data_IF_316405453620
#
_entry.id   IF_316405453620
#
_cell.length_a   1.000
_cell.length_b   1.000
_cell.length_c   1.000
_cell.angle_alpha   90.00
_cell.angle_beta   90.00
_cell.angle_gamma   90.00
#
_symmetry.space_group_name_H-M   'P 1'
#
loop_
_entity.id
_entity.type
_entity.pdbx_description
1 polymer ?
#
# COMPACT_ATOMS: atom_id res chain seq x y z
N UNK A 1 -19.06 -3.61 -31.57
CA UNK A 1 -18.96 -2.10 -31.15
C UNK A 1 -19.33 -1.35 -31.97
N UNK A 2 -19.27 -1.20 -33.07
CA UNK A 2 -19.16 -0.24 -33.99
C UNK A 2 -20.90 -0.04 -34.35
N UNK A 3 -21.32 -1.55 -34.85
CA UNK A 3 -22.68 -1.40 -35.45
C UNK A 3 -23.81 -0.63 -34.37
N UNK A 4 -23.38 -0.96 -32.69
CA UNK A 4 -24.33 -0.43 -31.24
C UNK A 4 -24.01 0.98 -31.53
N UNK A 5 -22.77 1.50 -32.02
CA UNK A 5 -22.47 2.92 -32.13
C UNK A 5 -23.05 3.99 -33.07
N UNK A 6 -23.10 3.02 -34.33
CA UNK A 6 -23.05 4.05 -35.81
C UNK A 6 -25.11 3.63 -35.81
N UNK A 7 -24.78 2.61 -35.96
CA UNK A 7 -26.78 2.81 -36.36
C UNK A 7 -27.35 1.93 -35.16
N UNK A 8 -27.14 1.92 -34.14
CA UNK A 8 -28.18 1.74 -32.64
C UNK A 8 -28.01 3.36 -31.76
N UNK A 9 -26.78 4.06 -32.11
CA UNK A 9 -26.53 5.44 -31.32
C UNK A 9 -26.49 4.97 -29.91
N UNK A 10 -26.05 3.63 -29.45
CA UNK A 10 -25.75 3.36 -27.98
C UNK A 10 -24.85 4.42 -27.42
N UNK A 11 -25.15 5.42 -26.56
CA UNK A 11 -24.55 5.60 -25.24
C UNK A 11 -23.35 4.79 -24.65
N UNK A 12 -22.20 5.17 -24.69
CA UNK A 12 -20.99 4.51 -23.67
C UNK A 12 -20.64 5.60 -22.82
N UNK A 13 -19.77 5.19 -21.75
CA UNK A 13 -19.32 5.44 -20.49
C UNK A 13 -17.77 4.99 -20.23
N UNK A 14 -17.23 5.26 -19.12
CA UNK A 14 -16.05 4.88 -18.91
C UNK A 14 -16.00 3.10 -18.56
N UNK A 15 -17.16 2.93 -18.24
CA UNK A 15 -17.49 1.47 -18.15
C UNK A 15 -17.20 0.50 -18.97
N UNK A 16 -17.16 1.30 -20.63
CA UNK A 16 -17.01 0.42 -21.61
C UNK A 16 -15.22 0.20 -22.29
N UNK A 17 -14.80 1.23 -21.74
CA UNK A 17 -13.55 1.46 -21.88
C UNK A 17 -12.65 0.48 -21.08
N UNK A 18 -13.20 0.49 -19.15
CA UNK A 18 -13.12 -0.43 -18.47
C UNK A 18 -13.08 -1.90 -18.82
N UNK A 19 -14.01 -2.37 -19.53
CA UNK A 19 -14.36 -3.85 -20.15
C UNK A 19 -12.99 -4.03 -21.18
N UNK A 20 -13.28 -3.09 -21.95
CA UNK A 20 -12.24 -3.76 -23.36
C UNK A 20 -10.47 -3.72 -22.58
N UNK A 21 -10.60 -3.10 -21.28
CA UNK A 21 -9.12 -2.93 -20.54
C UNK A 21 -8.73 -4.29 -19.84
N UNK A 22 -9.66 -4.40 -19.39
CA UNK A 22 -9.75 -6.07 -18.47
C UNK A 22 -9.97 -7.04 -19.59
N UNK A 23 -10.20 -7.09 -20.65
CA UNK A 23 -10.44 -7.95 -21.58
C UNK A 23 -9.06 -8.26 -22.24
N UNK A 24 -8.06 -6.96 -22.12
CA UNK A 24 -7.15 -6.80 -23.51
C UNK A 24 -7.18 -6.90 -24.89
N UNK A 25 -8.58 -6.21 -25.20
CA UNK A 25 -8.54 -5.41 -26.57
C UNK A 25 -8.54 -4.54 -27.05
N UNK A 26 -6.74 -4.52 -27.41
CA UNK A 26 -6.07 -3.57 -28.17
C UNK A 26 -6.98 -2.67 -28.94
N UNK A 27 -7.69 -3.74 -30.06
CA UNK A 27 -8.59 -2.88 -31.38
C UNK A 27 -9.59 -2.11 -30.83
N UNK A 28 -10.33 -2.50 -29.85
CA UNK A 28 -11.63 -2.13 -29.15
C UNK A 28 -11.16 -0.48 -28.52
N UNK A 29 -10.26 -1.08 -27.48
CA UNK A 29 -9.93 0.63 -27.13
C UNK A 29 -9.22 1.65 -28.00
N UNK A 30 -8.63 1.11 -28.82
CA UNK A 30 -7.99 2.11 -30.14
C UNK A 30 -9.30 2.59 -30.57
N UNK A 31 -10.34 1.65 -31.02
CA UNK A 31 -11.28 2.79 -31.66
C UNK A 31 -12.36 3.32 -30.60
N UNK A 32 -12.66 2.83 -29.13
CA UNK A 32 -13.18 3.49 -28.67
C UNK A 32 -12.37 5.15 -28.29
N UNK A 33 -10.96 5.34 -28.28
CA UNK A 33 -10.00 6.22 -28.06
C UNK A 33 -10.46 6.78 -29.15
N UNK A 34 -10.53 6.65 -30.66
CA UNK A 34 -10.86 7.63 -31.66
C UNK A 34 -12.16 8.35 -31.29
N UNK A 35 -13.30 7.72 -30.96
CA UNK A 35 -14.49 7.78 -30.82
C UNK A 35 -15.10 8.68 -29.52
N UNK A 36 -14.06 9.07 -28.99
CA UNK A 36 -14.01 9.83 -27.78
C UNK A 36 -14.92 9.53 -26.25
N UNK A 37 -14.63 8.03 -26.25
CA UNK A 37 -15.36 7.25 -25.18
C UNK A 37 -14.28 7.77 -24.18
N UNK A 38 -15.03 8.07 -22.67
CA UNK A 38 -14.52 8.14 -21.64
C UNK A 38 -13.25 7.13 -21.27
N UNK A 39 -11.91 7.49 -21.32
CA UNK A 39 -11.11 6.52 -20.34
C UNK A 39 -10.22 7.53 -19.49
N UNK A 40 -10.48 6.87 -17.69
CA UNK A 40 -9.92 7.25 -16.37
C UNK A 40 -8.99 6.49 -15.97
N UNK A 41 -8.49 6.80 -14.91
CA UNK A 41 -7.71 6.13 -13.98
C UNK A 41 -8.10 4.39 -13.64
N UNK A 42 -9.35 3.94 -13.78
CA UNK A 42 -9.63 2.77 -13.57
C UNK A 42 -9.73 1.73 -14.97
N UNK A 43 -9.54 2.37 -16.31
CA UNK A 43 -9.52 2.05 -17.17
C UNK A 43 -7.65 1.37 -17.39
N UNK A 44 -6.73 1.92 -16.69
CA UNK A 44 -4.94 1.62 -16.40
C UNK A 44 -4.97 0.52 -15.42
N UNK A 45 -6.08 0.43 -14.36
CA UNK A 45 -6.13 -0.23 -13.53
C UNK A 45 -6.55 -1.63 -13.63
N UNK A 46 -7.94 -1.76 -14.83
CA UNK A 46 -8.27 -2.85 -15.10
C UNK A 46 -7.13 -3.42 -15.76
N UNK A 47 -6.51 -3.13 -16.77
CA UNK A 47 -5.62 -3.54 -17.58
C UNK A 47 -4.43 -4.27 -16.92
N UNK A 48 -3.91 -3.69 -15.53
CA UNK A 48 -3.11 -4.24 -14.99
C UNK A 48 -3.58 -5.03 -13.97
N UNK A 49 -4.75 -5.08 -13.34
CA UNK A 49 -5.43 -6.55 -12.92
C UNK A 49 -5.54 -7.42 -13.33
N UNK A 50 -5.18 -7.69 -14.92
CA UNK A 50 -5.94 -8.74 -15.90
C UNK A 50 -4.58 -8.81 -16.31
N UNK A 51 -3.22 -8.50 -16.18
CA UNK A 51 -1.90 -8.70 -16.87
C UNK A 51 -1.98 -8.21 -17.85
N UNK A 52 -2.37 -7.40 -18.59
CA UNK A 52 -3.06 -7.05 -19.81
C UNK A 52 -1.45 -5.89 -19.85
N UNK A 53 -0.33 -6.48 -19.77
CA UNK A 53 0.86 -5.48 -20.09
C UNK A 53 0.79 -4.35 -20.95
N UNK A 54 0.80 -4.94 -22.41
CA UNK A 54 0.65 -4.28 -23.62
C UNK A 54 -0.48 -3.23 -23.80
N UNK A 55 -1.76 -3.59 -23.46
CA UNK A 55 -2.59 -2.59 -23.00
C UNK A 55 -2.28 -1.19 -22.22
N UNK A 56 -2.02 -1.43 -20.90
CA UNK A 56 -1.07 -0.81 -20.17
C UNK A 56 -0.04 0.31 -20.52
N UNK A 57 0.66 -0.42 -21.08
CA UNK A 57 1.56 0.60 -22.05
C UNK A 57 1.04 1.46 -23.19
N UNK A 58 0.02 0.83 -23.98
CA UNK A 58 -0.76 1.85 -25.07
C UNK A 58 -1.59 2.80 -24.30
N UNK A 59 -2.19 2.58 -23.12
CA UNK A 59 -2.99 3.50 -22.13
C UNK A 59 -2.09 4.67 -22.32
N UNK A 60 -1.20 4.48 -21.48
CA UNK A 60 -0.34 5.37 -20.58
C UNK A 60 0.89 5.88 -21.75
N UNK A 61 1.50 5.25 -22.53
CA UNK A 61 2.78 5.61 -23.47
C UNK A 61 2.01 6.54 -24.84
N UNK A 62 1.08 5.82 -25.24
CA UNK A 62 0.20 6.76 -26.65
C UNK A 62 -0.99 7.15 -26.37
N UNK A 63 -1.89 7.22 -25.49
CA UNK A 63 -3.15 8.15 -25.19
C UNK A 63 -2.89 8.76 -24.14
N UNK A 64 -1.86 8.61 -23.24
CA UNK A 64 -1.81 9.46 -22.07
C UNK A 64 -3.18 9.36 -21.23
N UNK A 65 -3.80 7.86 -20.98
CA UNK A 65 -4.80 7.87 -20.14
C UNK A 65 -4.01 8.31 -18.56
N UNK A 66 -4.71 8.68 -17.61
CA UNK A 66 -4.81 9.00 -15.70
C UNK A 66 -4.39 7.61 -15.39
N UNK A 67 -3.74 6.99 -14.36
CA UNK A 67 -3.36 6.40 -14.02
C UNK A 67 -2.92 6.57 -12.15
N UNK A 68 -4.00 5.79 -12.12
CA UNK A 68 -3.38 6.42 -9.64
C UNK A 68 -2.96 4.77 -9.39
N UNK A 69 -3.04 4.94 -7.72
CA UNK A 69 -2.50 3.82 -6.90
C UNK A 69 -3.12 2.78 -7.38
N UNK A 70 -4.46 2.58 -7.95
CA UNK A 70 -5.14 1.37 -7.94
C UNK A 70 -4.31 0.39 -9.08
N UNK A 71 -3.48 1.14 -9.98
CA UNK A 71 -2.78 0.57 -11.45
C UNK A 71 -1.70 -0.20 -10.47
N UNK A 72 -0.68 0.12 -10.08
CA UNK A 72 0.23 -0.19 -8.85
C UNK A 72 -0.40 -1.41 -7.93
N UNK A 73 -1.63 -1.34 -7.23
CA UNK A 73 -2.05 -1.88 -6.15
C UNK A 73 -2.29 -3.48 -6.85
N UNK A 74 -3.24 -3.35 -8.37
CA UNK A 74 -3.33 -4.50 -9.22
C UNK A 74 -2.24 -4.67 -9.58
N UNK A 75 -1.22 -4.22 -10.34
CA UNK A 75 0.26 -4.94 -10.60
C UNK A 75 0.73 -5.72 -9.51
N UNK A 76 0.53 -5.26 -8.20
CA UNK A 76 1.24 -5.81 -7.28
C UNK A 76 -0.01 -7.95 -7.07
N UNK A 77 -1.31 -7.40 -6.72
CA UNK A 77 -2.07 -7.76 -6.48
C UNK A 77 -2.28 -9.25 -7.72
N UNK A 78 -1.57 -8.67 -9.21
CA UNK A 78 -0.92 -9.97 -10.17
C UNK A 78 -0.18 -10.80 -9.98
N UNK A 79 0.92 -10.19 -9.27
CA UNK A 79 1.86 -10.58 -9.10
C UNK A 79 2.96 -10.15 -10.34
N UNK A 80 2.86 -9.35 -11.03
CA UNK A 80 3.28 -8.79 -12.24
C UNK A 80 4.40 -7.89 -11.69
N UNK A 81 5.75 -8.14 -10.92
CA UNK A 81 6.58 -7.46 -10.57
C UNK A 81 7.64 -6.81 -11.84
N UNK A 82 7.49 -6.69 -12.94
CA UNK A 82 8.01 -6.09 -13.77
C UNK A 82 6.88 -4.85 -13.72
N UNK A 83 5.87 -5.15 -14.46
CA UNK A 83 4.81 -4.08 -14.62
C UNK A 83 4.91 -3.44 -13.39
N UNK A 84 4.60 -3.47 -12.34
CA UNK A 84 4.47 -2.68 -10.84
C UNK A 84 6.22 -1.72 -10.71
N UNK A 85 7.45 -2.67 -11.36
CA UNK A 85 8.85 -1.47 -11.62
C UNK A 85 8.61 -0.76 -12.61
N UNK A 86 8.06 -0.96 -13.84
CA UNK A 86 7.90 -0.04 -14.62
C UNK A 86 7.16 1.13 -14.44
N UNK A 87 5.23 0.72 -13.99
CA UNK A 87 4.55 2.02 -13.06
C UNK A 87 5.29 3.14 -12.50
N UNK A 88 5.75 2.08 -11.34
CA UNK A 88 7.40 2.95 -10.71
C UNK A 88 8.08 3.95 -11.27
N UNK A 89 9.03 3.92 -12.18
CA UNK A 89 10.13 4.27 -13.03
C UNK A 89 9.29 5.28 -13.47
N UNK A 90 7.78 5.62 -13.75
CA UNK A 90 7.27 6.40 -14.99
C UNK A 90 6.08 7.35 -13.65
N UNK A 91 7.02 6.85 -12.40
CA UNK A 91 5.91 7.68 -11.63
C UNK A 91 4.18 7.38 -11.05
N UNK A 92 4.04 6.65 -11.69
CA UNK A 92 2.67 6.23 -11.43
C UNK A 92 2.88 5.97 -9.25
N UNK A 93 1.42 6.72 -9.07
CA UNK A 93 1.63 6.80 -7.64
C UNK A 93 1.43 5.17 -6.44
N UNK A 94 1.58 5.32 -5.50
CA UNK A 94 0.97 4.01 -4.89
C UNK A 94 1.09 4.17 -3.45
N UNK A 95 0.48 3.31 -2.43
CA UNK A 95 -0.24 3.28 -1.81
C UNK A 95 0.02 2.20 -0.79
N UNK A 96 -0.50 2.22 0.22
CA UNK A 96 -0.37 0.67 1.12
C UNK A 96 -1.25 -0.47 0.47
N UNK A 97 -1.93 0.22 -0.62
CA UNK A 97 -2.76 -1.21 -1.46
C UNK A 97 -1.44 -1.79 -1.64
N UNK A 98 -0.94 -1.73 -2.45
CA UNK A 98 0.49 -2.18 -3.41
C UNK A 98 0.88 -3.29 -2.28
N UNK A 99 1.49 -2.74 -1.21
CA UNK A 99 1.84 -3.69 -0.07
C UNK A 99 1.11 -4.92 0.37
N UNK A 100 -0.35 -4.78 -0.09
CA UNK A 100 -1.52 -5.22 0.58
C UNK A 100 -1.51 -6.61 -0.58
N UNK A 101 -1.49 -5.99 -1.95
CA UNK A 101 -1.71 -6.74 -3.09
C UNK A 101 -0.55 -7.67 -3.46
N UNK A 102 0.90 -7.08 -2.70
CA UNK A 102 2.34 -8.35 -2.78
C UNK A 102 1.72 -9.18 -1.79
N UNK A 103 1.09 -9.15 -0.63
CA UNK A 103 0.70 -9.42 0.43
C UNK A 103 -0.16 -10.64 0.25
N UNK A 104 -1.26 -10.46 -0.68
CA UNK A 104 -2.58 -11.40 -1.13
C UNK A 104 -2.11 -12.51 -2.10
N UNK A 105 -0.84 -11.95 -3.09
CA UNK A 105 -0.55 -13.21 -3.85
C UNK A 105 0.52 -13.94 -3.50
N UNK A 106 1.14 -13.59 -2.21
CA UNK A 106 1.97 -14.41 -1.51
C UNK A 106 4.04 -14.11 -2.30
N UNK A 107 4.06 -12.75 -3.08
CA UNK A 107 5.16 -12.27 -3.58
C UNK A 107 5.98 -11.56 -3.25
N UNK A 108 6.66 -12.31 -1.98
CA UNK A 108 7.89 -11.46 -0.76
C UNK A 108 8.70 -10.79 -1.43
N UNK A 109 9.99 -10.94 -2.50
CA UNK A 109 10.58 -10.31 -2.91
C UNK A 109 9.89 -8.82 -3.72
N UNK A 110 8.88 -9.06 -4.18
CA UNK A 110 7.72 -7.87 -4.30
C UNK A 110 7.80 -6.78 -3.52
N UNK A 111 6.97 -7.66 -2.12
CA UNK A 111 7.23 -6.79 -0.94
C UNK A 111 8.34 -6.47 -0.57
N UNK A 112 9.80 -6.79 -0.26
CA UNK A 112 10.34 -6.49 -0.36
C UNK A 112 11.16 -4.86 -1.03
N UNK A 113 11.23 -5.34 -2.08
CA UNK A 113 11.55 -4.45 -2.88
C UNK A 113 10.27 -2.82 -2.95
N UNK A 114 9.20 -3.79 -2.89
CA UNK A 114 7.97 -2.47 -2.75
C UNK A 114 8.51 -1.10 -1.47
N UNK A 115 8.51 -2.29 0.07
CA UNK A 115 8.76 -1.32 0.73
C UNK A 115 9.91 -0.42 1.41
N UNK A 116 11.60 -1.34 0.58
CA UNK A 116 12.64 -0.62 0.25
C UNK A 116 12.96 0.73 -0.38
N UNK A 117 11.51 0.84 -1.37
CA UNK A 117 11.30 1.88 -2.18
C UNK A 117 10.28 2.88 -2.13
N UNK A 118 10.08 2.59 -0.12
CA UNK A 118 8.99 3.67 0.21
C UNK A 118 7.64 3.31 0.53
N UNK A 119 7.02 2.26 -0.22
CA UNK A 119 5.57 1.30 -0.03
C UNK A 119 5.32 1.34 1.64
N UNK A 120 4.45 2.13 1.93
CA UNK A 120 3.59 1.44 3.50
C UNK A 120 3.02 0.58 3.67
N UNK A 121 3.15 0.10 4.44
CA UNK A 121 2.60 -1.38 5.37
C UNK A 121 1.81 -1.13 6.78
N UNK A 122 1.06 -1.67 6.78
CA UNK A 122 0.25 -1.52 7.99
C UNK A 122 -0.29 -2.80 8.54
N UNK A 123 -1.41 -2.53 9.91
CA UNK A 123 -1.98 -3.83 10.33
C UNK A 123 -2.83 -4.42 9.47
N UNK A 124 -3.82 -3.41 8.50
CA UNK A 124 -4.15 -4.15 7.15
C UNK A 124 -3.28 -5.27 6.53
N UNK A 125 -1.91 -4.66 6.21
CA UNK A 125 -1.22 -5.35 5.20
C UNK A 125 -0.69 -7.01 6.13
N UNK A 126 -0.53 -6.46 7.59
CA UNK A 126 -0.62 -8.09 8.07
C UNK A 126 -1.77 -8.83 7.98
N UNK A 127 -2.79 -8.44 8.37
CA UNK A 127 -4.06 -9.25 8.31
C UNK A 127 -4.48 -9.58 6.55
N UNK A 128 -4.04 -8.96 5.65
CA UNK A 128 -4.36 -9.47 4.81
C UNK A 128 -3.37 -10.67 4.30
N UNK A 129 -2.14 -10.84 5.22
CA UNK A 129 -1.27 -11.59 4.50
C UNK A 129 -1.71 -12.95 5.39
N UNK A 130 -2.19 -12.82 6.26
CA UNK A 130 -3.05 -13.62 7.44
C UNK A 130 -4.24 -14.05 6.33
N UNK A 131 -4.84 -13.59 5.99
CA UNK A 131 -6.37 -14.01 5.08
C UNK A 131 -5.74 -15.21 4.02
N UNK A 132 -4.76 -14.70 3.60
CA UNK A 132 -4.35 -15.58 2.15
C UNK A 132 -3.05 -16.46 2.75
N UNK A 133 -2.68 -16.68 3.61
CA UNK A 133 -2.08 -17.99 4.45
C UNK A 133 -0.49 -17.74 3.68
N UNK A 134 -0.38 -16.14 3.78
CA UNK A 134 1.44 -15.72 3.26
C UNK A 134 2.39 -15.33 4.71
N UNK A 135 2.83 -17.09 5.05
CA UNK A 135 3.52 -16.74 6.44
C UNK A 135 4.77 -15.89 6.25
N UNK A 136 5.07 -15.96 5.34
CA UNK A 136 6.87 -15.58 5.19
C UNK A 136 6.86 -13.91 4.66
N UNK A 137 5.88 -13.52 4.01
CA UNK A 137 4.84 -12.38 3.68
C UNK A 137 4.73 -11.55 5.18
N UNK A 138 3.85 -12.31 6.05
CA UNK A 138 4.07 -12.16 7.33
C UNK A 138 5.11 -11.99 8.58
N UNK A 139 6.01 -12.82 8.25
CA UNK A 139 7.68 -13.04 9.27
C UNK A 139 7.82 -11.61 8.66
N UNK A 140 8.43 -11.04 7.77
CA UNK A 140 9.44 -10.15 6.82
C UNK A 140 8.43 -8.88 7.36
N UNK A 141 7.06 -9.33 7.19
CA UNK A 141 6.20 -7.43 7.79
C UNK A 141 6.45 -7.35 9.27
N UNK A 142 6.52 -8.71 10.03
CA UNK A 142 7.25 -8.20 11.46
C UNK A 142 8.71 -8.38 11.57
N UNK A 143 9.57 -8.76 11.05
CA UNK A 143 10.56 -8.14 10.86
C UNK A 143 11.25 -6.45 10.17
N UNK A 144 10.36 -6.40 10.09
CA UNK A 144 10.41 -4.79 9.49
C UNK A 144 9.41 -4.05 10.58
N UNK A 145 8.92 -4.22 11.57
CA UNK A 145 8.41 -3.64 12.19
C UNK A 145 6.84 -3.16 12.24
N UNK A 146 6.67 -3.88 11.10
CA UNK A 146 5.13 -3.71 10.95
C UNK A 146 4.12 -4.21 11.93
N UNK A 147 3.02 -3.13 12.52
CA UNK A 147 2.53 -3.56 13.97
C UNK A 147 1.27 -4.74 13.31
N UNK A 148 0.76 -5.50 14.03
CA UNK A 148 -0.31 -6.26 13.65
C UNK A 148 -1.88 -6.38 15.00
N UNK A 149 -2.80 -6.39 14.56
CA UNK A 149 -3.76 -6.61 15.89
C UNK A 149 -4.68 -7.76 15.93
N UNK A 150 -5.24 -8.00 16.38
CA UNK A 150 -6.11 -8.78 16.56
C UNK A 150 -6.88 -10.02 15.21
N UNK A 151 -7.01 -9.08 14.33
CA UNK A 151 -7.46 -9.15 12.80
C UNK A 151 -6.46 -10.08 12.68
N UNK A 152 -5.08 -9.90 12.50
CA UNK A 152 -4.26 -10.97 11.51
C UNK A 152 -4.75 -12.40 12.33
N UNK A 153 -4.58 -12.85 14.22
CA UNK A 153 -4.71 -13.54 13.80
C UNK A 153 -6.69 -14.36 13.53
N UNK A 154 -7.78 -13.38 13.76
CA UNK A 154 -9.17 -13.54 13.05
C UNK A 154 -9.16 -14.03 11.91
N UNK A 155 -8.31 -13.29 10.80
CA UNK A 155 -7.99 -13.84 9.64
C UNK A 155 -7.33 -14.96 9.18
N UNK A 156 -6.32 -15.38 9.87
CA UNK A 156 -6.02 -16.38 9.55
C UNK A 156 -6.65 -17.85 10.00
N UNK A 157 -7.54 -17.53 11.36
CA UNK A 157 -8.63 -18.32 12.09
C UNK A 157 -9.67 -19.03 10.29
N UNK A 158 -10.25 -17.69 10.33
CA UNK A 158 -11.11 -17.76 9.65
C UNK A 158 -11.30 -18.42 8.17
N UNK A 159 -9.97 -18.65 7.71
CA UNK A 159 -9.93 -19.25 5.99
C UNK A 159 -9.07 -20.26 6.31
N UNK A 160 -8.70 -20.51 7.73
CA UNK A 160 -8.14 -21.86 8.13
C UNK A 160 -6.41 -22.05 7.92
N UNK A 161 -5.40 -20.84 7.96
CA UNK A 161 -4.50 -20.69 7.70
C UNK A 161 -3.41 -20.95 9.18
N UNK A 162 -3.31 -22.10 9.09
CA UNK A 162 -2.98 -22.72 10.95
C UNK A 162 -1.53 -22.60 11.22
N UNK A 163 -0.39 -22.85 10.34
CA UNK A 163 0.38 -22.22 10.23
C UNK A 163 1.09 -20.74 10.46
N UNK A 164 0.05 -19.97 9.82
CA UNK A 164 -0.32 -18.53 10.56
C UNK A 164 -0.53 -17.95 11.51
N UNK A 165 -1.55 -18.76 12.08
CA UNK A 165 -2.22 -18.57 13.27
C UNK A 165 -1.41 -19.13 13.92
N UNK A 166 -0.65 -20.10 14.24
CA UNK A 166 0.42 -20.38 15.26
C UNK A 166 1.45 -19.65 15.15
N UNK A 167 1.83 -19.35 14.54
CA UNK A 167 2.99 -18.53 14.41
C UNK A 167 2.91 -16.81 14.84
N UNK A 168 1.56 -16.39 14.54
CA UNK A 168 1.22 -15.01 14.96
C UNK A 168 0.87 -15.08 16.88
N UNK A 169 0.06 -16.42 17.01
CA UNK A 169 -0.10 -16.35 18.91
C UNK A 169 1.31 -16.70 19.21
N UNK A 170 2.17 -17.50 19.24
CA UNK A 170 3.65 -17.48 19.52
C UNK A 170 4.46 -16.24 19.57
N UNK A 171 4.18 -15.14 18.77
CA UNK A 171 4.81 -13.91 18.26
C UNK A 171 4.23 -12.80 19.27
N UNK A 172 3.00 -13.52 20.33
CA UNK A 172 2.12 -12.34 20.58
C UNK A 172 1.30 -11.40 20.11
N UNK A 173 0.87 -12.10 18.83
CA UNK A 173 -0.53 -11.10 18.31
C UNK A 173 -1.64 -11.42 18.70
N UNK A 174 -2.61 -10.16 19.60
CA UNK A 174 -3.82 -10.38 19.66
C UNK A 174 -4.46 -10.95 19.44
N UNK A 175 -5.66 -12.25 19.75
CA UNK A 175 -6.33 -13.38 19.35
C UNK A 175 -7.80 -12.21 19.74
N UNK A 176 -7.90 -11.65 20.31
CA UNK A 176 -9.17 -10.40 20.57
C UNK A 176 -9.41 -9.37 20.34
N UNK A 177 -10.62 -8.55 19.94
CA UNK A 177 -10.62 -7.50 19.54
C UNK A 177 -10.28 -6.82 21.54
N UNK A 178 -9.47 -5.34 21.40
CA UNK A 178 -9.29 -4.99 22.46
C UNK A 178 -10.78 -4.48 23.25
N UNK A 179 -11.32 -5.03 24.43
CA UNK A 179 -12.46 -4.23 24.86
C UNK A 179 -12.31 -2.96 25.00
N UNK A 180 -13.83 -2.14 24.54
CA UNK A 180 -14.76 -1.10 24.51
C UNK A 180 -13.87 -0.54 25.70
N UNK A 181 -13.10 -0.05 25.73
CA UNK A 181 -12.84 1.13 27.33
C UNK A 181 -13.97 2.11 27.34
N UNK A 182 -14.69 1.63 28.48
CA UNK A 182 -15.91 2.03 29.25
C UNK A 182 -15.86 3.65 29.44
N UNK A 183 -16.07 4.35 28.87
CA UNK A 183 -15.99 5.74 28.59
C UNK A 183 -16.73 5.83 29.95
N UNK A 184 -16.09 6.61 31.22
CA UNK A 184 -16.96 7.10 32.56
C UNK A 184 -17.54 8.05 31.70
N UNK A 185 -18.09 8.20 31.61
CA UNK A 185 -19.44 9.33 31.49
C UNK A 185 -19.72 9.67 33.05
N UNK A 186 -18.99 10.55 33.57
CA UNK A 186 -19.00 11.32 34.75
C UNK A 186 -20.35 12.16 34.53
N UNK A 187 -21.58 12.02 35.19
CA UNK A 187 -22.22 12.80 35.20
C UNK A 187 -21.76 13.29 35.97
N UNK A 188 -21.96 14.93 36.45
CA UNK A 188 -22.16 15.88 37.73
C UNK A 188 -22.98 16.05 38.35
N UNK A 189 -22.61 15.15 39.80
CA UNK A 189 -23.75 15.03 40.78
C UNK A 189 -24.09 16.92 40.91
N UNK A 190 -25.01 17.37 40.29
CA UNK A 190 -25.77 18.43 41.05
C UNK A 190 -25.61 18.46 42.33
N UNK A 191 -24.64 19.26 43.38
CA UNK A 191 -24.59 19.68 44.72
C UNK A 191 -25.13 20.83 44.90
N UNK A 192 -26.47 20.95 45.42
CA UNK A 192 -27.24 22.19 45.83
C UNK A 192 -26.05 22.42 46.80
N UNK A 193 -25.27 24.51 46.54
CA UNK A 193 -24.89 24.82 47.70
C UNK A 193 -25.82 25.43 48.63
N UNK A 194 -25.36 25.23 49.93
CA UNK A 194 -25.85 26.34 51.02
C UNK A 194 -24.67 26.85 51.40
N UNK A 195 -25.03 28.18 51.33
CA UNK A 195 -24.20 29.31 52.24
C UNK A 195 -24.25 28.73 53.32
N UNK A 196 -22.52 28.96 54.04
CA UNK A 196 -22.23 29.63 55.09
C UNK A 196 -20.60 30.49 55.00
N UNK A 197 -21.03 31.68 55.56
CA UNK A 197 -19.62 32.23 55.82
C UNK A 197 -18.38 31.84 56.49
N UNK A 198 -17.31 32.03 56.55
CA UNK A 198 -16.39 32.27 57.27
C UNK A 198 -14.58 32.35 57.30
N UNK A 199 -13.71 32.68 56.86
CA UNK A 199 -12.45 33.45 57.47
C UNK A 199 -11.67 32.94 56.85
N UNK A 200 -10.78 33.27 56.57
CA UNK A 200 -9.37 33.02 55.78
C UNK A 200 -8.44 33.32 56.98
N UNK A 201 -6.87 33.19 56.74
CA UNK A 201 -5.80 33.09 55.95
C UNK A 201 -4.81 32.35 56.06
N UNK A 202 -3.66 31.99 55.24
CA UNK A 202 -2.77 31.59 55.91
C UNK A 202 -1.67 30.70 55.22
N UNK A 203 -1.08 31.19 53.94
CA UNK A 203 0.12 31.13 53.89
C UNK A 203 0.93 29.35 53.51
N UNK A 204 1.72 29.16 52.71
CA UNK A 204 2.56 27.82 52.38
C UNK A 204 3.53 27.42 51.10
N UNK A 205 4.00 28.34 50.18
CA UNK A 205 5.00 27.56 49.61
C UNK A 205 5.55 26.53 49.37
N UNK A 206 5.55 26.49 47.82
CA UNK A 206 7.04 25.42 47.79
C UNK A 206 6.52 23.59 47.12
N UNK A 207 7.29 24.23 45.61
CA UNK A 207 7.31 22.54 44.84
C UNK A 207 7.22 22.64 43.61
N UNK A 208 8.63 22.79 42.95
CA UNK A 208 8.56 23.13 41.18
C UNK A 208 8.02 22.10 40.52
N UNK A 209 8.12 21.64 39.47
CA UNK A 209 7.61 20.38 38.33
C UNK A 209 8.91 19.98 38.26
N UNK A 210 9.11 18.68 38.62
CA UNK A 210 9.91 17.39 38.27
C UNK A 210 10.01 17.12 36.47
N UNK A 211 10.87 17.80 35.78
CA UNK A 211 10.90 17.46 34.55
C UNK A 211 11.76 16.13 34.13
N UNK A 212 10.93 15.02 34.02
CA UNK A 212 11.33 13.78 33.35
C UNK A 212 11.90 13.83 31.88
N UNK A 213 13.05 14.06 32.11
CA UNK A 213 13.93 13.95 30.51
C UNK A 213 14.12 12.57 30.67
N UNK A 214 13.44 11.60 29.67
CA UNK A 214 13.54 10.89 28.91
C UNK A 214 13.83 10.88 27.38
N UNK A 215 15.88 10.72 27.69
CA UNK A 215 16.26 10.43 26.32
C UNK A 215 16.05 9.30 25.60
N UNK A 216 16.38 9.75 24.17
CA UNK A 216 16.10 8.73 22.65
C UNK A 216 16.80 7.78 23.32
N UNK A 217 16.56 6.06 23.59
CA UNK A 217 16.89 4.79 23.53
C UNK A 217 18.40 4.76 22.74
N UNK A 218 19.44 3.94 22.97
CA UNK A 218 20.45 4.18 22.21
C UNK A 218 20.64 3.31 21.05
N UNK A 219 19.75 2.82 20.27
CA UNK A 219 19.27 1.62 19.47
C UNK A 219 19.11 2.44 18.05
N UNK A 220 18.55 3.68 18.45
CA UNK A 220 17.51 4.37 17.13
C UNK A 220 18.99 4.78 15.99
N UNK A 221 20.22 5.47 16.83
CA UNK A 221 20.84 5.82 15.97
C UNK A 221 21.13 5.15 14.66
N UNK A 222 21.69 3.59 15.49
CA UNK A 222 22.50 2.67 14.42
C UNK A 222 21.38 1.87 13.54
N UNK A 223 20.35 1.64 13.52
CA UNK A 223 19.42 1.78 12.78
C UNK A 223 18.77 2.37 11.58
N UNK A 224 19.19 3.98 11.68
CA UNK A 224 19.08 4.68 10.98
C UNK A 224 20.23 4.68 10.27
N UNK A 225 21.34 4.38 10.73
CA UNK A 225 22.42 4.91 9.89
C UNK A 225 22.61 2.95 9.05
N UNK A 226 22.21 2.30 9.59
CA UNK A 226 21.90 0.90 8.79
C UNK A 226 20.95 1.06 7.51
N UNK A 227 19.81 1.57 7.35
CA UNK A 227 19.25 2.18 6.60
C UNK A 227 19.53 3.46 5.83
N UNK A 228 20.28 4.20 6.02
CA UNK A 228 20.70 5.08 5.07
C UNK A 228 22.08 4.30 4.29
N UNK A 229 22.45 3.64 4.61
CA UNK A 229 23.60 2.68 4.05
C UNK A 229 22.56 1.77 3.21
N UNK A 230 21.73 1.31 3.54
CA UNK A 230 21.07 0.34 2.28
C UNK A 230 20.71 1.06 1.42
N UNK A 231 19.86 2.45 1.82
CA UNK A 231 19.11 2.98 0.70
C UNK A 231 20.38 3.48 -0.64
N UNK A 232 21.51 3.90 0.57
CA UNK A 232 22.70 4.07 -0.73
C UNK A 232 23.08 2.87 -1.86
N UNK A 233 23.77 1.97 -1.56
CA UNK A 233 23.44 0.79 -2.09
C UNK A 233 22.65 0.48 -2.86
N UNK A 234 21.14 0.30 -2.32
CA UNK A 234 20.10 -0.01 -3.65
C UNK A 234 20.56 1.44 -4.70
N UNK A 235 20.62 2.28 -4.65
CA UNK A 235 20.78 3.64 -5.30
C UNK A 235 21.82 3.54 -5.91
N UNK A 236 23.31 2.62 -6.12
CA UNK A 236 24.33 2.47 -6.45
C UNK A 236 24.08 1.22 -7.42
N UNK A 237 22.95 0.23 -6.76
CA UNK A 237 22.63 -0.73 -7.93
C UNK A 237 21.93 -0.56 -8.97
N UNK A 238 21.22 0.59 -8.58
CA UNK A 238 19.72 1.41 -9.83
C UNK A 238 20.73 1.80 -10.69
N UNK A 239 21.84 2.45 -10.59
CA UNK A 239 22.55 3.28 -11.61
C UNK A 239 23.02 2.49 -12.30
N UNK A 240 23.80 1.78 -11.62
CA UNK A 240 24.94 0.46 -12.46
C UNK A 240 24.05 -0.27 -13.62
N UNK A 241 22.81 -0.25 -13.30
CA UNK A 241 21.60 -0.89 -13.82
C UNK A 241 21.28 -0.04 -15.05
N UNK A 242 20.88 0.98 -15.01
CA UNK A 242 20.79 2.03 -15.69
C UNK A 242 21.77 2.22 -16.94
N UNK A 243 23.27 2.14 -16.61
CA UNK A 243 24.05 2.40 -17.14
C UNK A 243 24.23 1.00 -18.14
N UNK A 244 24.06 -0.32 -17.73
CA UNK A 244 23.72 -1.44 -18.46
C UNK A 244 23.12 -1.57 -19.45
N UNK A 245 21.82 -0.77 -19.08
CA UNK A 245 20.69 -0.84 -20.42
C UNK A 245 20.59 0.12 -20.82
N UNK A 246 21.41 1.12 -20.74
CA UNK A 246 21.78 2.46 -21.66
C UNK A 246 23.03 1.59 -22.77
N UNK A 247 23.96 0.95 -22.55
CA UNK A 247 25.16 0.65 -23.32
C UNK A 247 24.39 -0.81 -24.11
N UNK A 248 23.67 -1.28 -23.69
CA UNK A 248 22.52 -2.45 -24.50
C UNK A 248 22.06 -1.77 -25.40
N UNK A 249 21.39 -0.28 -25.34
CA UNK A 249 20.30 0.17 -26.25
C UNK A 249 21.84 0.88 -27.21
N UNK A 250 22.44 1.12 -27.56
CA UNK A 250 23.72 1.88 -28.10
C UNK A 250 24.26 0.60 -28.46
N UNK A 251 24.56 -0.77 -27.99
CA UNK A 251 24.69 -2.09 -28.96
C UNK A 251 24.25 -2.11 -30.29
N UNK A 252 22.54 -2.38 -29.31
CA UNK A 252 21.62 -2.38 -30.33
C UNK A 252 21.39 -1.25 -31.19
N UNK A 253 21.42 -0.16 -31.41
CA UNK A 253 21.59 1.00 -32.39
C UNK A 253 22.45 0.41 -33.37
N UNK A 254 23.61 0.43 -33.04
CA UNK A 254 24.91 0.15 -33.46
C UNK A 254 24.69 -0.89 -34.50
N UNK A 255 24.08 -2.24 -34.23
CA UNK A 255 23.69 -3.24 -34.80
C UNK A 255 22.53 -2.95 -36.02
N UNK A 256 22.12 -2.10 -36.04
CA UNK A 256 20.64 -1.76 -36.94
C UNK A 256 21.34 -1.47 -37.96
N UNK A 257 22.82 -0.66 -37.92
CA UNK A 257 23.51 0.66 -39.25
C UNK A 257 24.16 -0.26 -39.67
#
# INVERSE_FOLDING_TARGET
LKWAREEKQCRWDATTSWEAASKGNMKTLNYLFEENCPMDEKTCAEAAENGHWEVLKFLREKKKVPWDHNTTSAAAAEGNFEMLKWCRQRECPWNIGTSRGACQSGHLEMLKWAMANGCMANETTTSEAAEYGQLQCLIFLRSQGVNWDYRTCKMAMKHGHRDVYEYAVENGCPTQAPEPTATHHHHPHHHHFHHILGGGPGGGLGGGPGANGGGPAPGGHMQMLQQQQAAAAIAAAQQQQQEQDEMELEEWEAELH
#
